data_IF_321942559743
#
_entry.id   IF_321942559743
#
_cell.length_a   1.000
_cell.length_b   1.000
_cell.length_c   1.000
_cell.angle_alpha   90.00
_cell.angle_beta   90.00
_cell.angle_gamma   90.00
#
_symmetry.space_group_name_H-M   'P 1'
#
loop_
_entity.id
_entity.type
_entity.pdbx_description
1 polymer ?
#
# COMPACT_ATOMS: atom_id res chain seq x y z
N UNK A 1 17.53 8.67 -15.37
CA UNK A 1 17.32 7.48 -15.16
C UNK A 1 16.74 6.99 -16.22
N UNK A 2 17.15 5.79 -16.79
CA UNK A 2 17.05 5.25 -18.41
C UNK A 2 15.30 3.96 -18.04
N UNK A 3 14.49 4.12 -18.95
CA UNK A 3 13.57 3.29 -18.72
C UNK A 3 13.76 1.78 -18.85
N UNK A 4 14.58 0.85 -19.31
CA UNK A 4 15.24 -0.39 -19.01
C UNK A 4 15.25 -1.01 -17.59
N UNK A 5 15.79 0.33 -16.63
CA UNK A 5 16.06 -0.46 -15.46
C UNK A 5 14.99 -0.26 -14.43
N UNK A 6 13.96 0.13 -15.18
CA UNK A 6 12.18 0.30 -14.16
C UNK A 6 11.16 -0.35 -14.92
N UNK A 7 11.54 -0.73 -16.25
CA UNK A 7 10.11 -1.45 -17.06
C UNK A 7 10.84 -2.26 -17.42
N UNK A 8 10.63 -3.73 -16.89
CA UNK A 8 10.47 -5.12 -17.48
C UNK A 8 10.10 -5.59 -18.87
N UNK A 9 10.78 -6.35 -19.51
CA UNK A 9 10.20 -6.89 -20.89
C UNK A 9 10.09 -5.61 -21.85
N UNK A 10 10.79 -4.54 -21.75
CA UNK A 10 10.46 -3.39 -22.49
C UNK A 10 11.40 -3.46 -23.80
N UNK A 11 11.02 -3.55 -24.84
CA UNK A 11 11.39 -3.06 -26.20
C UNK A 11 12.96 -2.99 -26.31
N UNK A 12 13.87 -3.08 -26.94
CA UNK A 12 15.22 -2.95 -26.57
C UNK A 12 15.20 -1.02 -27.37
N UNK A 13 14.99 -1.06 -28.28
CA UNK A 13 14.26 0.22 -28.51
C UNK A 13 14.72 1.67 -27.50
N UNK A 14 13.65 0.87 -26.90
CA UNK A 14 13.29 2.23 -25.90
C UNK A 14 13.51 1.79 -24.04
N UNK A 15 14.57 0.82 -24.03
CA UNK A 15 15.91 0.91 -23.11
C UNK A 15 16.39 1.92 -22.81
N UNK A 16 17.15 2.28 -23.44
CA UNK A 16 18.07 3.45 -23.29
C UNK A 16 17.29 5.01 -23.08
N UNK A 17 15.86 5.02 -23.42
CA UNK A 17 15.63 6.44 -22.99
C UNK A 17 15.59 6.80 -21.55
N UNK A 18 16.21 8.30 -21.90
CA UNK A 18 16.39 8.65 -20.14
C UNK A 18 14.93 9.81 -20.25
N UNK A 19 14.73 9.19 -18.35
CA UNK A 19 13.51 10.28 -18.18
C UNK A 19 14.17 11.06 -16.59
N UNK A 20 13.51 11.91 -16.14
CA UNK A 20 14.11 12.85 -15.16
C UNK A 20 13.21 12.86 -13.86
N UNK A 21 11.57 12.14 -14.19
CA UNK A 21 11.09 12.25 -13.33
C UNK A 21 9.66 11.51 -13.61
N UNK A 22 8.44 11.20 -12.59
CA UNK A 22 7.18 10.60 -13.42
C UNK A 22 6.05 11.45 -12.54
N UNK A 23 4.97 11.49 -13.39
CA UNK A 23 3.61 12.24 -12.72
C UNK A 23 2.60 11.50 -13.22
N UNK A 24 1.46 11.73 -12.93
CA UNK A 24 0.20 11.21 -13.55
C UNK A 24 -0.44 12.69 -13.43
N UNK A 25 0.08 13.45 -13.04
CA UNK A 25 -0.96 14.71 -13.24
C UNK A 25 -0.55 15.92 -14.03
N UNK A 26 -0.54 16.54 -15.33
CA UNK A 26 -0.20 17.19 -15.89
C UNK A 26 0.20 18.69 -15.54
N UNK A 27 0.13 18.88 -14.94
CA UNK A 27 0.46 20.23 -13.96
C UNK A 27 1.91 20.28 -13.67
N UNK A 28 2.10 18.89 -12.75
CA UNK A 28 3.39 18.40 -12.71
C UNK A 28 4.41 17.94 -13.24
N UNK A 29 4.40 17.48 -14.56
CA UNK A 29 5.45 17.31 -15.98
C UNK A 29 6.13 18.42 -15.90
N UNK A 30 6.92 18.21 -15.60
CA UNK A 30 8.36 19.14 -16.61
C UNK A 30 9.61 17.90 -17.31
N UNK A 31 10.33 18.57 -17.85
CA UNK A 31 11.34 17.97 -19.21
C UNK A 31 11.22 16.62 -18.62
N UNK A 32 11.49 16.09 -20.36
CA UNK A 32 11.97 14.52 -19.64
C UNK A 32 11.64 13.88 -18.67
N UNK A 33 9.76 14.28 -18.41
CA UNK A 33 9.10 13.13 -17.04
C UNK A 33 8.53 12.17 -18.09
N UNK A 34 8.49 11.02 -17.52
CA UNK A 34 7.13 9.95 -17.79
C UNK A 34 5.76 10.26 -17.65
N UNK A 35 4.47 10.86 -18.24
CA UNK A 35 3.71 10.52 -17.94
C UNK A 35 2.57 9.40 -17.48
N UNK A 36 1.96 9.24 -16.64
CA UNK A 36 0.94 8.09 -16.52
C UNK A 36 0.18 8.77 -16.99
N UNK A 37 -1.04 8.19 -18.36
CA UNK A 37 -2.03 8.80 -18.48
C UNK A 37 -3.69 8.15 -17.70
N UNK A 38 -3.60 8.03 -16.74
CA UNK A 38 -4.40 7.37 -15.90
C UNK A 38 -5.91 7.66 -15.83
N UNK A 39 -7.17 6.65 -15.86
CA UNK A 39 -8.29 6.88 -16.04
C UNK A 39 -9.01 6.91 -15.07
N UNK A 40 -9.23 8.13 -14.17
CA UNK A 40 -9.51 8.44 -12.61
C UNK A 40 -11.25 7.89 -12.29
N UNK A 41 -11.91 8.74 -11.43
CA UNK A 41 -13.01 8.70 -10.98
C UNK A 41 -13.89 9.42 -12.00
N UNK A 42 -13.08 10.70 -11.98
CA UNK A 42 -13.74 12.27 -12.19
C UNK A 42 -13.16 12.34 -13.61
N UNK A 43 -12.19 12.21 -14.03
CA UNK A 43 -11.07 12.79 -15.10
C UNK A 43 -10.46 12.11 -15.69
N UNK A 44 -10.38 11.74 -17.05
CA UNK A 44 -9.44 10.51 -17.77
C UNK A 44 -8.39 11.55 -18.26
N UNK A 45 -7.18 11.27 -17.43
CA UNK A 45 -5.64 11.24 -17.68
C UNK A 45 -5.39 11.46 -19.26
N UNK A 46 -5.54 10.45 -19.86
CA UNK A 46 -5.22 10.53 -21.37
C UNK A 46 -6.31 11.90 -21.99
N UNK A 47 -7.11 12.59 -21.44
CA UNK A 47 -7.28 14.16 -21.85
C UNK A 47 -6.38 15.07 -21.50
N UNK A 48 -5.89 14.85 -21.11
CA UNK A 48 -4.53 15.31 -20.63
C UNK A 48 -2.93 15.50 -21.30
N UNK A 49 -3.35 14.35 -22.16
CA UNK A 49 -1.73 13.96 -22.68
C UNK A 49 -1.18 14.85 -23.75
N UNK A 50 -2.05 15.92 -24.25
CA UNK A 50 -1.17 16.87 -24.96
C UNK A 50 -0.59 17.96 -24.60
N UNK A 51 -1.65 18.19 -23.20
CA UNK A 51 -0.68 19.34 -22.12
C UNK A 51 0.40 18.36 -21.44
N UNK A 52 0.38 17.51 -21.02
CA UNK A 52 1.74 16.87 -20.39
C UNK A 52 2.92 17.08 -21.63
N UNK A 53 3.07 16.53 -22.92
CA UNK A 53 3.89 16.83 -24.27
C UNK A 53 4.10 18.41 -24.24
N UNK A 54 3.07 19.00 -24.46
CA UNK A 54 3.16 20.45 -24.29
C UNK A 54 4.40 20.92 -22.99
N UNK A 55 4.44 20.51 -21.91
CA UNK A 55 5.13 21.05 -20.63
C UNK A 55 6.07 19.88 -20.72
N UNK A 56 6.54 19.20 -21.65
CA UNK A 56 8.00 18.12 -21.70
C UNK A 56 8.00 17.02 -21.16
N UNK A 57 6.97 16.08 -21.24
CA UNK A 57 7.09 15.22 -21.10
C UNK A 57 7.42 14.26 -21.87
N UNK A 58 8.58 13.64 -22.08
CA UNK A 58 9.39 12.65 -23.00
C UNK A 58 8.92 10.89 -23.04
N UNK A 59 8.15 10.65 -22.19
CA UNK A 59 7.34 9.32 -22.45
C UNK A 59 5.62 9.43 -21.95
N UNK A 60 5.01 8.68 -22.61
CA UNK A 60 3.47 8.62 -22.00
C UNK A 60 3.19 7.26 -21.83
N UNK A 61 2.74 7.08 -20.55
CA UNK A 61 2.10 5.42 -20.77
C UNK A 61 0.74 5.78 -20.26
N UNK A 62 0.07 4.81 -21.40
CA UNK A 62 -1.35 4.61 -20.94
C UNK A 62 -1.91 2.89 -21.40
N UNK A 63 -3.50 2.67 -20.92
CA UNK A 63 -3.46 1.47 -21.56
C UNK A 63 -4.58 1.24 -23.07
N UNK A 64 -4.73 2.58 -23.54
CA UNK A 64 -5.08 2.99 -24.54
C UNK A 64 -3.94 2.70 -25.72
N UNK A 65 -4.45 2.26 -26.69
CA UNK A 65 -3.46 2.19 -28.24
C UNK A 65 -3.61 3.54 -28.57
N UNK A 66 -2.39 4.49 -28.33
CA UNK A 66 -2.22 6.13 -28.75
C UNK A 66 -1.61 6.19 -30.01
N UNK A 67 -1.77 6.96 -31.10
CA UNK A 67 -1.26 6.98 -32.07
C UNK A 67 -0.68 8.46 -32.53
N UNK A 68 0.60 9.25 -32.52
CA UNK A 68 1.02 10.51 -32.72
C UNK A 68 1.76 11.02 -33.23
N UNK A 69 1.80 11.67 -34.10
CA UNK A 69 2.92 11.82 -34.89
C UNK A 69 4.07 12.35 -34.84
N UNK A 70 4.67 13.01 -33.22
CA UNK A 70 5.73 13.29 -33.14
C UNK A 70 6.60 12.18 -32.61
N UNK A 71 7.18 12.18 -33.49
CA UNK A 71 8.86 10.95 -33.62
C UNK A 71 9.57 11.55 -32.02
N UNK A 72 9.65 12.57 -31.61
CA UNK A 72 10.82 12.58 -30.69
C UNK A 72 9.39 12.27 -29.10
N UNK A 73 8.43 11.90 -29.15
CA UNK A 73 7.41 11.55 -27.92
C UNK A 73 7.29 9.90 -27.95
N UNK A 74 7.67 9.24 -26.87
CA UNK A 74 7.59 7.56 -26.77
C UNK A 74 6.45 7.21 -25.99
N UNK A 75 5.26 6.64 -26.34
CA UNK A 75 4.10 5.99 -26.02
C UNK A 75 4.34 4.61 -25.91
N UNK A 76 4.00 4.47 -24.57
CA UNK A 76 3.85 2.74 -24.60
C UNK A 76 2.50 2.12 -23.94
N UNK A 77 1.88 1.50 -24.50
CA UNK A 77 0.23 0.42 -24.04
C UNK A 77 1.42 0.14 -23.08
N UNK A 78 0.66 -0.09 -21.70
CA UNK A 78 0.85 -1.00 -20.87
C UNK A 78 -0.57 -1.42 -19.92
N UNK A 79 -1.06 -2.35 -19.40
CA UNK A 79 -2.50 -3.16 -19.60
C UNK A 79 -2.71 -2.25 -17.73
N UNK A 80 -1.99 -2.35 -17.23
CA UNK A 80 -2.22 -1.30 -16.20
C UNK A 80 -1.15 -0.50 -15.36
N UNK A 81 -1.33 0.90 -16.10
CA UNK A 81 -0.40 2.02 -15.66
C UNK A 81 -0.35 2.05 -14.11
N UNK A 82 -1.39 2.07 -13.25
CA UNK A 82 -1.79 2.37 -12.20
C UNK A 82 -0.71 1.11 -11.51
N UNK A 83 -0.53 0.50 -11.65
CA UNK A 83 0.41 -0.63 -11.18
C UNK A 83 1.76 -0.48 -11.49
N UNK A 84 1.96 -0.28 -12.50
CA UNK A 84 3.27 0.74 -13.10
C UNK A 84 3.72 1.57 -12.30
N UNK A 85 2.63 2.72 -12.27
CA UNK A 85 3.42 3.69 -11.55
C UNK A 85 3.78 3.44 -10.20
N UNK A 86 2.99 2.42 -9.58
CA UNK A 86 3.49 1.95 -8.14
C UNK A 86 4.90 1.34 -7.50
N UNK A 87 5.06 0.41 -9.25
CA UNK A 87 6.46 -0.43 -9.05
C UNK A 87 7.46 1.08 -9.66
N UNK A 88 7.27 1.79 -10.32
CA UNK A 88 8.22 2.76 -10.69
C UNK A 88 8.41 3.30 -9.31
N UNK A 89 7.09 4.01 -9.16
CA UNK A 89 7.82 4.97 -7.40
C UNK A 89 8.90 4.55 -6.51
N UNK A 90 8.20 2.75 -5.65
CA UNK A 90 8.95 2.44 -4.88
C UNK A 90 10.10 2.07 -5.03
N UNK A 91 10.46 1.85 -6.67
CA UNK A 91 12.28 1.95 -7.31
C UNK A 91 12.79 2.95 -6.48
N UNK A 92 12.36 4.24 -6.30
CA UNK A 92 12.93 5.72 -5.92
C UNK A 92 13.38 5.32 -4.30
N UNK A 93 13.08 4.56 -3.65
CA UNK A 93 13.23 4.05 -2.12
C UNK A 93 14.18 3.84 -2.07
N UNK A 94 15.51 4.24 -1.47
CA UNK A 94 16.88 4.14 -1.85
C UNK A 94 17.64 3.54 -0.40
N UNK A 95 16.40 3.04 0.59
CA UNK A 95 17.51 2.19 1.74
C UNK A 95 16.06 1.33 1.73
N UNK A 96 16.81 -0.28 2.45
CA UNK A 96 15.28 -0.91 3.05
C UNK A 96 14.95 -0.29 4.31
N UNK A 97 13.63 -0.47 4.84
CA UNK A 97 12.96 -0.32 6.08
C UNK A 97 13.34 -2.05 6.35
N UNK A 98 13.52 -1.35 7.76
CA UNK A 98 13.73 -2.82 9.03
C UNK A 98 12.32 -3.50 9.21
N UNK A 99 11.31 -2.94 9.33
CA UNK A 99 9.91 -3.50 8.85
C UNK A 99 8.67 -2.84 8.75
N UNK A 100 8.21 -3.37 7.49
CA UNK A 100 6.68 -2.88 6.89
C UNK A 100 5.85 -3.48 6.86
N UNK A 101 4.90 -2.64 7.85
CA UNK A 101 3.33 -2.90 7.77
C UNK A 101 2.69 -3.26 7.31
N UNK A 102 1.44 -3.74 7.05
CA UNK A 102 0.07 -3.17 6.59
C UNK A 102 -1.36 -3.74 7.03
N UNK A 103 -1.72 -2.75 7.49
CA UNK A 103 -3.32 -3.04 8.32
C UNK A 103 -4.47 -2.94 7.35
N UNK A 104 -5.33 -3.45 6.93
CA UNK A 104 -6.39 -3.37 6.08
C UNK A 104 -8.06 -4.13 7.51
N UNK A 105 -8.46 -3.67 6.66
CA UNK A 105 -9.89 -4.55 6.86
C UNK A 105 -11.09 -3.33 6.68
N UNK A 106 -12.48 -3.27 7.40
CA UNK A 106 -13.46 -2.48 6.99
C UNK A 106 -13.20 -1.50 8.51
N UNK A 107 -12.78 -2.04 9.57
CA UNK A 107 -13.11 -0.99 10.68
C UNK A 107 -11.75 -1.15 11.79
N UNK A 108 -11.46 -0.70 12.20
CA UNK A 108 -10.17 -0.67 13.64
C UNK A 108 -8.73 -0.95 12.58
N UNK A 109 -8.31 -0.27 11.42
CA UNK A 109 -7.17 -0.29 10.72
C UNK A 109 -6.49 0.97 11.67
N UNK A 110 -6.85 2.49 11.38
CA UNK A 110 -6.38 3.38 12.26
C UNK A 110 -6.25 3.03 13.78
N UNK A 111 -6.94 2.33 14.32
CA UNK A 111 -6.69 2.09 15.92
C UNK A 111 -5.67 1.33 16.03
N UNK A 112 -5.66 -0.05 15.09
CA UNK A 112 -4.11 -0.96 15.48
C UNK A 112 -2.73 -0.13 14.64
N UNK A 113 -2.61 0.86 13.81
CA UNK A 113 -1.81 1.21 13.35
C UNK A 113 -1.47 2.77 14.31
N UNK A 114 -2.38 3.39 15.10
CA UNK A 114 -1.67 4.30 16.16
C UNK A 114 -1.35 3.61 17.33
N UNK A 115 -1.88 2.23 17.87
CA UNK A 115 -1.41 1.85 18.92
C UNK A 115 -0.13 1.12 18.92
N UNK A 116 0.36 0.53 17.43
CA UNK A 116 1.48 -0.16 17.14
C UNK A 116 2.59 1.21 17.06
N UNK A 117 2.25 2.51 16.43
CA UNK A 117 2.91 3.72 16.69
C UNK A 117 2.80 3.63 18.58
N UNK A 118 1.66 4.13 19.17
CA UNK A 118 2.33 4.18 20.63
C UNK A 118 3.02 3.17 21.34
N UNK A 119 2.51 2.05 20.94
CA UNK A 119 3.63 1.16 22.07
C UNK A 119 5.25 1.03 21.65
N UNK A 120 5.13 1.20 20.54
CA UNK A 120 6.74 1.11 20.07
C UNK A 120 7.48 2.65 20.22
N UNK A 121 6.62 3.70 20.21
CA UNK A 121 7.29 5.14 20.69
C UNK A 121 7.82 4.82 22.03
N UNK A 122 6.48 4.45 22.85
CA UNK A 122 6.63 4.17 24.70
C UNK A 122 7.99 3.28 24.66
N UNK A 123 7.91 2.17 23.80
CA UNK A 123 9.64 1.68 24.28
C UNK A 123 10.64 2.01 23.12
N UNK A 124 10.51 3.42 23.00
CA UNK A 124 11.93 4.30 22.48
C UNK A 124 12.22 3.28 21.09
N UNK A 125 11.47 2.54 20.78
CA UNK A 125 11.76 2.60 19.27
C UNK A 125 11.45 3.64 17.95
N UNK A 126 11.88 3.54 16.71
CA UNK A 126 12.17 4.36 15.87
C UNK A 126 10.64 3.92 14.81
N UNK A 127 9.89 4.28 15.13
CA UNK A 127 8.72 4.20 14.37
C UNK A 127 7.90 5.32 13.78
N UNK A 128 7.21 5.12 13.06
CA UNK A 128 6.18 5.70 12.41
C UNK A 128 5.23 4.86 11.81
N UNK A 129 3.72 5.67 11.83
CA UNK A 129 2.62 5.44 11.14
C UNK A 129 2.22 6.12 9.72
N UNK A 130 1.60 5.92 9.29
CA UNK A 130 0.84 6.28 7.73
C UNK A 130 -0.78 6.15 7.62
N UNK A 131 -1.66 6.61 7.89
CA UNK A 131 -3.20 6.18 7.29
C UNK A 131 -3.81 7.59 7.48
N UNK A 132 -5.12 7.77 8.37
CA UNK A 132 -6.41 8.45 7.99
C UNK A 132 -5.98 9.57 9.40
N UNK A 133 -5.08 9.22 10.21
CA UNK A 133 -5.12 10.32 11.16
C UNK A 133 -3.39 10.97 10.89
N UNK A 134 -2.69 10.68 9.21
CA UNK A 134 -1.90 11.41 9.07
C UNK A 134 -0.49 10.35 9.18
N UNK A 135 1.00 10.93 8.58
CA UNK A 135 1.98 10.37 8.93
C UNK A 135 2.25 10.90 10.61
N UNK A 136 2.57 9.79 11.95
CA UNK A 136 2.80 10.21 12.90
C UNK A 136 4.50 9.84 12.75
N UNK A 137 5.34 10.41 13.60
CA UNK A 137 6.60 10.11 13.49
C UNK A 137 7.69 11.29 14.84
N UNK A 138 8.16 10.53 16.17
CA UNK A 138 9.09 10.74 16.94
C UNK A 138 7.96 12.48 17.63
N UNK A 139 6.90 11.89 17.44
CA UNK A 139 5.71 12.65 17.70
C UNK A 139 5.33 14.09 17.22
N UNK A 140 5.84 13.73 15.93
CA UNK A 140 4.92 15.05 15.03
C UNK A 140 4.17 13.88 13.89
N UNK A 141 3.13 14.98 13.60
CA UNK A 141 2.23 14.54 12.73
C UNK A 141 1.79 15.65 11.65
N UNK A 142 1.57 15.15 10.15
CA UNK A 142 1.48 15.74 9.14
C UNK A 142 0.41 15.18 8.78
N UNK A 143 -0.64 15.88 8.62
CA UNK A 143 -1.70 15.38 7.69
C UNK A 143 -1.89 15.13 6.45
N UNK A 144 -2.34 13.79 5.85
CA UNK A 144 -2.61 13.61 4.65
C UNK A 144 -4.09 13.56 4.17
N UNK A 145 -3.86 13.57 2.60
CA UNK A 145 -5.57 13.93 2.19
C UNK A 145 -6.31 12.38 1.73
N UNK A 146 -5.54 11.58 1.82
CA UNK A 146 -6.18 10.24 2.08
C UNK A 146 -5.67 8.91 2.44
N UNK A 147 -6.43 8.46 3.49
CA UNK A 147 -5.63 7.06 3.96
C UNK A 147 -4.68 6.10 3.24
N UNK A 148 -4.66 5.95 2.53
CA UNK A 148 -3.66 5.28 1.62
C UNK A 148 -3.16 6.36 0.23
N UNK A 149 -1.99 6.88 0.19
CA UNK A 149 -1.65 8.02 -0.66
C UNK A 149 -1.22 7.02 -2.13
N UNK A 150 -1.21 8.23 -3.07
CA UNK A 150 -0.52 8.18 -4.29
C UNK A 150 0.80 7.62 -4.27
N UNK A 151 1.10 6.55 -5.07
CA UNK A 151 2.53 5.95 -4.74
C UNK A 151 4.01 7.34 -4.79
N UNK A 152 3.51 8.28 -5.66
CA UNK A 152 4.44 9.28 -5.53
C UNK A 152 4.70 9.56 -4.44
N UNK A 153 3.65 10.07 -3.82
CA UNK A 153 4.03 10.77 -2.24
C UNK A 153 4.23 9.65 -1.54
N UNK A 154 3.69 8.49 -1.28
CA UNK A 154 4.22 7.48 -0.52
C UNK A 154 5.48 7.21 -0.69
N UNK A 155 6.15 7.40 -1.77
CA UNK A 155 7.73 7.14 -1.72
C UNK A 155 8.34 7.97 -1.14
N UNK A 156 7.99 9.00 -0.94
CA UNK A 156 8.21 10.48 -1.07
C UNK A 156 8.49 10.43 0.44
N UNK A 157 7.43 10.19 1.06
CA UNK A 157 7.52 10.04 2.47
C UNK A 157 8.15 8.89 3.35
N UNK A 158 8.04 7.67 2.68
CA UNK A 158 9.11 6.36 2.67
C UNK A 158 10.47 6.76 2.86
N UNK A 159 11.01 7.65 1.95
CA UNK A 159 12.57 7.90 1.75
C UNK A 159 12.76 9.20 2.95
N UNK A 160 11.89 10.39 3.54
CA UNK A 160 11.73 11.21 4.37
C UNK A 160 12.26 10.39 5.42
N UNK A 161 11.66 9.35 5.69
CA UNK A 161 11.75 8.46 7.23
C UNK A 161 12.54 7.41 7.53
N UNK A 162 12.82 7.21 6.58
CA UNK A 162 14.36 6.48 6.06
C UNK A 162 15.64 7.76 6.26
N UNK A 163 15.21 8.32 5.80
CA UNK A 163 16.61 9.19 6.08
C UNK A 163 16.50 9.78 8.05
N UNK A 164 15.09 9.67 8.05
CA UNK A 164 15.35 10.56 9.41
C UNK A 164 15.12 9.08 10.75
N UNK A 165 16.10 7.94 9.94
CA UNK A 165 15.97 6.46 10.44
C UNK A 165 15.12 6.21 11.10
N UNK A 166 14.12 6.04 10.77
CA UNK A 166 12.93 5.18 11.06
C UNK A 166 12.72 3.76 10.71
N UNK A 167 12.73 2.52 11.66
CA UNK A 167 13.51 1.21 11.71
C UNK A 167 11.58 0.48 11.25
N UNK A 168 10.55 1.16 11.54
CA UNK A 168 9.32 0.64 11.79
C UNK A 168 8.36 1.34 11.07
N UNK A 169 7.62 1.03 10.12
CA UNK A 169 6.58 1.70 9.40
C UNK A 169 5.13 0.66 9.32
N UNK A 170 4.60 1.53 10.21
CA UNK A 170 3.12 0.77 9.42
C UNK A 170 1.84 1.62 8.67
N UNK A 171 1.00 0.91 7.98
CA UNK A 171 0.64 1.55 7.18
C UNK A 171 -0.65 1.06 6.76
N UNK A 172 -1.90 2.11 6.52
CA UNK A 172 -3.30 1.70 6.39
C UNK A 172 -3.26 1.48 5.12
N UNK A 173 -3.46 0.30 4.64
CA UNK A 173 -4.20 -0.44 3.26
C UNK A 173 -5.51 -0.29 3.31
N UNK A 174 -6.26 0.73 2.56
CA UNK A 174 -7.52 0.78 1.56
C UNK A 174 -7.56 0.49 1.08
N UNK A 175 -9.15 -0.20 0.97
CA UNK A 175 -9.47 -1.47 0.11
C UNK A 175 -9.54 -0.55 -1.46
N UNK A 176 -9.76 1.02 -1.56
CA UNK A 176 -9.66 2.05 -2.54
C UNK A 176 -8.28 1.43 -3.26
N UNK A 177 -7.06 1.86 -1.92
CA UNK A 177 -5.81 1.72 -2.47
C UNK A 177 -5.07 0.81 -2.80
N UNK A 178 -5.46 -0.38 -2.11
CA UNK A 178 -5.11 -1.73 -2.58
C UNK A 178 -5.92 -1.87 -4.57
N UNK A 179 -7.43 -1.91 -4.79
CA UNK A 179 -7.68 -1.93 -5.80
C UNK A 179 -7.28 -1.56 -6.51
N UNK A 180 -6.51 0.40 -6.92
CA UNK A 180 -6.21 1.00 -7.82
C UNK A 180 -4.64 0.70 -7.62
N UNK A 181 -4.19 -0.81 -6.85
CA UNK A 181 -2.89 -1.30 -7.43
C UNK A 181 -1.78 0.14 -6.55
N UNK A 182 -2.10 1.15 -5.42
CA UNK A 182 -1.27 2.13 -4.94
C UNK A 182 -0.05 1.34 -3.83
N UNK A 183 -0.63 0.22 -3.24
CA UNK A 183 1.02 -0.24 -2.64
C UNK A 183 2.02 -1.39 -3.59
N UNK A 184 1.51 -1.90 -4.85
CA UNK A 184 2.35 -2.75 -5.51
C UNK A 184 3.76 -2.37 -6.05
N UNK A 185 4.97 -2.87 -5.96
CA UNK A 185 5.97 -2.82 -5.81
C UNK A 185 6.93 -2.33 -4.15
N UNK A 186 6.03 -2.02 -3.26
CA UNK A 186 6.31 -2.45 -2.00
C UNK A 186 6.22 -3.93 -1.51
N UNK A 187 6.82 -4.16 -0.14
CA UNK A 187 7.15 -5.97 -0.04
C UNK A 187 6.83 -5.57 1.69
N UNK A 188 5.80 -5.98 2.11
CA UNK A 188 5.60 -6.09 4.02
C UNK A 188 6.07 -7.29 4.36
N UNK A 189 6.51 -7.01 5.43
CA UNK A 189 7.08 -8.17 6.65
C UNK A 189 5.59 -8.80 7.40
N UNK A 190 4.82 -8.05 7.40
CA UNK A 190 3.56 -8.22 8.14
C UNK A 190 2.39 -8.01 7.56
N UNK A 191 1.15 -8.70 7.32
CA UNK A 191 -0.04 -7.88 7.50
C UNK A 191 -0.82 -8.37 7.98
N UNK A 192 -1.66 -7.49 8.42
CA UNK A 192 -2.77 -7.50 9.50
C UNK A 192 -4.50 -7.45 8.53
N UNK A 193 -5.22 -8.12 9.04
CA UNK A 193 -6.62 -8.07 8.50
C UNK A 193 -7.59 -8.25 9.79
N UNK A 194 -8.05 -7.29 9.81
CA UNK A 194 -8.95 -6.75 11.03
C UNK A 194 -10.40 -7.46 11.01
N UNK A 195 -11.17 -7.14 9.85
CA UNK A 195 -12.49 -7.54 10.02
C UNK A 195 -12.90 -7.46 8.49
N UNK A 196 -14.25 -7.48 8.25
CA UNK A 196 -15.02 -6.92 6.61
C UNK A 196 -16.20 -6.88 7.12
N UNK A 197 -17.14 -5.77 7.41
CA UNK A 197 -18.16 -5.64 6.91
C UNK A 197 -18.64 -5.41 5.86
N UNK A 198 -20.37 -4.78 5.74
CA UNK A 198 -20.71 -4.21 4.79
C UNK A 198 -20.28 -2.52 4.63
N UNK A 199 -19.48 -2.15 3.62
CA UNK A 199 -18.86 -0.92 3.11
C UNK A 199 -18.19 -0.76 1.86
N UNK A 200 -18.64 0.63 1.44
CA UNK A 200 -17.80 0.90 0.02
C UNK A 200 -18.48 0.03 -1.27
N UNK A 201 -19.70 -0.53 -0.62
CA UNK A 201 -20.44 -1.27 -1.92
C UNK A 201 -20.62 -0.76 -3.67
N UNK A 202 -20.72 0.65 -3.27
CA UNK A 202 -21.09 1.75 -4.75
C UNK A 202 -19.86 2.02 -5.06
N UNK A 203 -18.46 1.78 -4.60
CA UNK A 203 -17.30 1.48 -5.51
C UNK A 203 -16.87 -0.06 -6.27
N UNK A 204 -17.10 -0.83 -5.15
CA UNK A 204 -16.35 -2.21 -5.51
C UNK A 204 -17.54 -2.65 -6.22
N UNK A 205 -18.78 -2.58 -6.43
CA UNK A 205 -19.90 -3.38 -6.98
C UNK A 205 -20.76 -4.18 -6.19
N UNK A 206 -19.62 -5.47 -5.42
CA UNK A 206 -20.21 -6.74 -4.51
C UNK A 206 -19.07 -6.51 -3.26
N UNK A 207 -19.83 -7.83 -2.67
CA UNK A 207 -19.18 -8.25 -1.46
C UNK A 207 -18.01 -8.90 -1.68
N UNK A 208 -17.85 -9.36 -2.53
CA UNK A 208 -16.76 -10.46 -3.09
C UNK A 208 -15.86 -9.62 -4.01
N UNK A 209 -16.16 -8.53 -4.43
CA UNK A 209 -15.05 -7.71 -4.70
C UNK A 209 -14.21 -7.05 -3.86
N UNK A 210 -14.91 -6.54 -3.07
CA UNK A 210 -14.64 -5.91 -1.62
C UNK A 210 -13.30 -6.58 -0.43
N UNK A 211 -14.08 -7.86 -0.33
CA UNK A 211 -13.38 -8.95 0.18
C UNK A 211 -11.43 -8.91 -0.70
N UNK A 212 -11.72 -9.51 -2.10
CA UNK A 212 -10.50 -9.83 -2.71
C UNK A 212 -9.84 -8.15 -3.07
N UNK A 213 -10.53 -7.27 -2.73
CA UNK A 213 -9.56 -5.94 -2.87
C UNK A 213 -8.59 -5.97 -1.78
N UNK A 214 -9.32 -6.52 -0.58
CA UNK A 214 -8.26 -6.21 0.69
C UNK A 214 -7.52 -7.63 1.05
N UNK A 215 -7.11 -8.95 -0.01
CA UNK A 215 -6.89 -10.08 0.11
C UNK A 215 -5.76 -10.25 -1.23
N UNK A 216 -5.45 -8.72 -1.38
CA UNK A 216 -4.87 -8.45 -2.77
C UNK A 216 -3.46 -8.18 -1.55
N UNK A 217 -3.39 -7.61 -0.72
CA UNK A 217 -1.96 -7.74 0.28
C UNK A 217 -1.54 -8.50 0.36
N UNK A 218 -2.31 -10.02 0.97
CA UNK A 218 -1.94 -10.82 1.11
C UNK A 218 -1.59 -11.63 0.08
N UNK A 219 -2.43 -11.63 -1.14
CA UNK A 219 -2.07 -12.08 -2.18
C UNK A 219 -0.50 -12.05 -2.93
N UNK A 220 -0.15 -10.60 -3.05
CA UNK A 220 1.02 -10.05 -3.89
C UNK A 220 1.73 -9.57 -2.94
N UNK A 221 1.50 -8.36 -1.87
CA UNK A 221 1.84 -7.96 -1.60
C UNK A 221 3.44 -8.11 -0.16
N UNK A 222 3.09 -9.52 0.38
CA UNK A 222 3.62 -10.02 1.24
C UNK A 222 5.48 -10.54 1.07
N UNK A 223 5.85 -10.38 1.90
CA UNK A 223 7.73 -10.90 1.51
C UNK A 223 7.34 -12.74 1.62
N UNK A 224 8.26 -13.23 1.22
CA UNK A 224 8.26 -14.85 1.49
C UNK A 224 8.48 -15.02 2.93
N UNK A 225 7.42 -16.21 3.54
CA UNK A 225 7.59 -16.20 4.81
C UNK A 225 7.83 -15.24 5.84
N UNK A 226 6.96 -14.61 5.58
CA UNK A 226 5.91 -13.07 6.28
C UNK A 226 4.97 -13.69 7.07
N UNK A 227 4.83 -12.94 7.85
CA UNK A 227 3.32 -13.12 8.89
C UNK A 227 2.11 -12.27 8.34
N UNK A 228 1.26 -13.21 8.31
CA UNK A 228 -0.02 -12.68 8.31
C UNK A 228 -1.19 -12.51 9.85
N UNK A 229 -1.77 -11.78 10.52
CA UNK A 229 -1.94 -11.20 11.82
C UNK A 229 -3.60 -11.38 11.03
N UNK A 230 -4.60 -12.29 12.20
CA UNK A 230 -6.40 -12.35 11.74
C UNK A 230 -6.95 -12.60 12.96
N UNK A 231 -8.25 -12.00 13.21
CA UNK A 231 -9.22 -12.83 14.22
C UNK A 231 -9.57 -14.14 13.68
N UNK A 232 -9.69 -15.45 14.05
CA UNK A 232 -9.51 -16.43 13.74
C UNK A 232 -11.45 -16.75 14.09
N UNK A 233 -12.31 -15.70 14.75
CA UNK A 233 -13.55 -16.02 14.50
C UNK A 233 -14.11 -15.20 13.52
N UNK A 234 -13.54 -14.68 12.56
CA UNK A 234 -14.20 -14.11 11.74
C UNK A 234 -14.61 -14.95 10.15
N UNK A 235 -15.44 -14.38 9.65
CA UNK A 235 -15.52 -15.31 8.61
C UNK A 235 -14.87 -15.90 7.48
N UNK A 236 -13.97 -15.13 7.42
CA UNK A 236 -13.17 -15.13 5.97
C UNK A 236 -11.64 -15.69 6.45
N UNK A 237 -11.61 -16.26 7.62
CA UNK A 237 -10.13 -16.52 7.79
C UNK A 237 -9.87 -17.90 7.02
N UNK A 238 -11.12 -18.84 6.84
CA UNK A 238 -10.50 -19.79 5.66
C UNK A 238 -10.24 -19.14 4.41
N UNK A 239 -10.43 -18.38 4.27
CA UNK A 239 -9.71 -17.93 2.75
C UNK A 239 -8.39 -17.16 2.77
N UNK A 240 -8.55 -16.85 4.52
CA UNK A 240 -7.20 -15.60 4.57
C UNK A 240 -5.45 -17.02 5.23
N UNK A 241 -6.45 -18.42 5.46
CA UNK A 241 -5.92 -19.48 5.81
C UNK A 241 -5.06 -20.03 4.51
N UNK A 242 -6.40 -20.16 3.59
CA UNK A 242 -5.54 -20.92 1.86
C UNK A 242 -4.43 -20.16 1.29
N UNK A 243 -4.80 -18.80 1.42
CA UNK A 243 -3.93 -18.02 1.07
C UNK A 243 -2.24 -18.21 1.93
N UNK A 244 -2.66 -18.37 3.24
CA UNK A 244 -1.45 -18.43 3.62
C UNK A 244 -0.33 -19.47 3.42
N UNK A 245 -1.69 -20.48 3.25
CA UNK A 245 -0.47 -22.45 2.81
C UNK A 245 -0.18 -22.12 1.58
N UNK A 246 -1.29 -21.53 0.07
CA UNK A 246 -0.39 -21.30 -1.11
C UNK A 246 0.64 -20.38 -1.40
N UNK A 247 1.12 -18.94 -0.29
CA UNK A 247 1.88 -18.28 -0.15
C UNK A 247 3.34 -18.70 0.79
N UNK A 248 3.01 -19.46 1.45
CA UNK A 248 3.97 -19.87 2.44
C UNK A 248 4.08 -19.00 3.16
N UNK A 249 3.67 -18.04 3.55
CA UNK A 249 3.27 -17.44 4.85
C UNK A 249 2.80 -17.74 6.37
N UNK A 250 3.14 -17.41 7.08
CA UNK A 250 3.35 -18.18 8.90
C UNK A 250 1.40 -16.64 9.24
N UNK A 251 0.43 -17.63 9.15
CA UNK A 251 -0.28 -17.17 9.80
C UNK A 251 -0.52 -17.34 11.45
N UNK A 252 -1.12 -16.17 12.20
CA UNK A 252 -1.15 -15.70 13.71
C UNK A 252 -2.61 -15.73 13.43
N UNK A 253 -2.80 -16.13 14.38
CA UNK A 253 -4.87 -15.84 14.86
C UNK A 253 -4.35 -15.46 16.16
N UNK A 254 -5.62 -14.21 16.24
CA UNK A 254 -5.95 -13.50 17.52
C UNK A 254 -7.37 -14.06 18.13
N UNK A 255 -7.91 -13.79 19.41
CA UNK A 255 -9.09 -13.84 20.02
C UNK A 255 -9.78 -15.44 19.76
N UNK A 256 -9.88 -15.95 19.24
CA UNK A 256 -10.63 -17.50 19.29
C UNK A 256 -9.63 -18.41 20.29
N UNK A 257 -10.55 -19.47 20.87
CA UNK A 257 -10.05 -20.58 21.06
C UNK A 257 -8.84 -21.18 20.26
N UNK A 258 -7.62 -22.03 21.01
CA UNK A 258 -6.59 -22.48 20.28
C UNK A 258 -5.82 -21.35 19.75
N UNK A 259 -6.36 -19.76 19.20
CA UNK A 259 -5.58 -18.97 18.83
C UNK A 259 -3.78 -19.05 19.23
N UNK A 260 -3.39 -18.52 18.49
CA UNK A 260 -1.64 -17.52 19.00
C UNK A 260 -1.90 -16.71 20.04
N UNK A 261 -2.36 -15.78 20.04
CA UNK A 261 -3.11 -15.03 21.39
C UNK A 261 -4.40 -15.21 21.61
N UNK A 262 -5.02 -16.20 22.30
CA UNK A 262 -6.48 -16.15 22.77
C UNK A 262 -7.07 -15.16 23.80
N UNK A 263 -8.19 -14.93 23.67
CA UNK A 263 -9.02 -13.99 24.69
C UNK A 263 -9.98 -14.93 25.37
N UNK A 264 -9.20 -15.21 26.54
CA UNK A 264 -10.40 -15.70 27.81
C UNK A 264 -11.56 -15.18 28.22
N UNK A 265 -11.17 -13.91 28.79
CA UNK A 265 -12.44 -12.73 29.42
C UNK A 265 -11.74 -11.83 29.04
N UNK A 266 -13.34 -10.64 28.50
CA UNK A 266 -13.23 -9.29 28.35
C UNK A 266 -14.32 -8.79 29.62
N UNK A 267 -13.82 -8.32 30.24
CA UNK A 267 -14.86 -7.47 31.26
C UNK A 267 -14.64 -5.17 31.11
N UNK A 268 -15.31 -5.25 31.53
CA UNK A 268 -15.15 -3.59 31.89
C UNK A 268 -15.66 -3.33 33.35
N UNK A 269 -14.87 -2.47 33.64
CA UNK A 269 -14.96 -1.25 34.68
C UNK A 269 -15.47 0.26 34.17
N UNK A 270 -15.84 0.78 35.48
CA UNK A 270 -16.09 2.39 35.31
C UNK A 270 -15.11 2.97 34.01
N UNK A 271 -13.54 2.74 34.50
CA UNK A 271 -12.44 3.66 33.61
C UNK A 271 -11.59 2.61 32.80
N UNK A 272 -11.72 1.16 32.68
CA UNK A 272 -10.51 0.48 32.60
C UNK A 272 -11.47 -0.97 31.85
N UNK A 273 -11.09 -1.21 30.35
CA UNK A 273 -11.17 -2.64 30.06
C UNK A 273 -10.00 -3.95 30.62
N UNK A 274 -10.87 -5.22 31.22
CA UNK A 274 -9.92 -5.67 31.70
C UNK A 274 -9.89 -6.97 30.64
N UNK A 275 -8.81 -7.56 30.29
CA UNK A 275 -8.66 -8.74 29.33
C UNK A 275 -7.86 -9.38 29.83
N UNK A 276 -8.29 -10.78 29.92
CA UNK A 276 -7.49 -11.78 30.37
C UNK A 276 -7.62 -12.72 28.99
N UNK A 277 -5.93 -12.78 28.61
CA UNK A 277 -5.59 -13.09 27.82
C UNK A 277 -4.36 -14.48 27.86
N UNK A 278 -4.54 -15.24 27.20
CA UNK A 278 -3.45 -16.22 27.10
C UNK A 278 -2.82 -16.48 25.87
N UNK A 279 -1.39 -16.20 25.77
CA UNK A 279 0.09 -16.68 24.84
C UNK A 279 0.59 -17.19 25.18
N UNK A 280 0.94 -19.04 24.23
CA UNK A 280 1.55 -19.89 24.80
C UNK A 280 0.89 -20.30 25.95
N UNK A 281 1.65 -20.70 27.00
CA UNK A 281 1.30 -21.60 28.29
C UNK A 281 1.12 -20.48 28.90
N UNK A 282 1.40 -19.42 29.03
CA UNK A 282 0.95 -18.21 30.30
C UNK A 282 -0.46 -17.35 29.70
N UNK A 283 -0.97 -17.11 30.95
CA UNK A 283 -2.29 -16.02 30.70
C UNK A 283 -1.65 -15.03 31.99
N UNK A 284 -2.68 -13.65 31.41
CA UNK A 284 -1.84 -12.19 31.33
C UNK A 284 -3.16 -11.29 31.89
#
# INVERSE_FOLDING_TARGET
MYLGNFIKKLDKKYQKIFFSGIAFNSSLIKKNYIFFAIKGNKLDGNDYIEDAIKKGAKVIISEKNLSFKDKNIVFLKIKNPRKLLAEISYKFIKKNIKKLIAVTGTNGKSSVADFYYQILNLNKKRVASIGTIGVQSKNKKIEIENTTLNPIELSKIINDLIFKKIDYIILEASSHGLRQNRLDGLSFDIGIFTNLSHDHLDYHKNFKNYLNSKLHLFKYLLKKKSYIISDSTIPQINEIKQISIKKKLNLKTIFGKNSDLELIRHSYSNEHQILKIKYKSKIF
#
